data_IF_852227395611
#
_entry.id   IF_852227395611
#
_cell.length_a   1.000
_cell.length_b   1.000
_cell.length_c   1.000
_cell.angle_alpha   90.00
_cell.angle_beta   90.00
_cell.angle_gamma   90.00
#
_symmetry.space_group_name_H-M   'P 1'
#
loop_
_entity.id
_entity.type
_entity.pdbx_description
1 polymer ?
#
# COMPACT_ATOMS: atom_id res chain seq x y z
N UNK A 1 -72.20 24.44 -52.68
CA UNK A 1 -71.30 24.42 -50.83
C UNK A 1 -71.62 24.11 -49.99
N UNK A 2 -70.49 22.88 -49.89
CA UNK A 2 -70.90 22.11 -48.42
C UNK A 2 -69.37 21.92 -48.22
N UNK A 3 -68.87 23.02 -47.26
CA UNK A 3 -67.76 22.80 -46.36
C UNK A 3 -67.99 22.05 -45.06
N UNK A 4 -67.63 20.99 -45.23
CA UNK A 4 -67.81 20.04 -43.81
C UNK A 4 -66.43 20.50 -43.16
N UNK A 5 -66.47 20.95 -41.80
CA UNK A 5 -65.58 21.15 -40.66
C UNK A 5 -65.42 19.68 -40.37
N UNK A 6 -64.28 19.36 -40.19
CA UNK A 6 -63.81 18.33 -38.98
C UNK A 6 -63.66 18.61 -37.67
N UNK A 7 -65.01 17.99 -37.06
CA UNK A 7 -64.68 18.33 -35.84
C UNK A 7 -63.63 17.40 -35.09
N UNK A 8 -62.51 17.99 -34.77
CA UNK A 8 -61.53 17.44 -33.88
C UNK A 8 -62.19 17.17 -32.48
N UNK A 9 -62.14 15.64 -31.91
CA UNK A 9 -62.13 14.99 -30.92
C UNK A 9 -61.36 15.49 -30.07
N UNK A 10 -61.41 16.20 -29.23
CA UNK A 10 -60.81 16.80 -28.29
C UNK A 10 -60.40 15.43 -26.85
N UNK A 11 -60.14 14.53 -27.30
CA UNK A 11 -60.07 13.88 -26.66
C UNK A 11 -59.44 14.18 -24.99
N UNK A 12 -60.28 14.69 -23.77
CA UNK A 12 -60.22 15.07 -22.70
C UNK A 12 -59.69 14.01 -21.98
N UNK A 13 -58.32 13.85 -21.96
CA UNK A 13 -57.36 12.79 -20.88
C UNK A 13 -57.52 13.20 -20.07
N UNK A 14 -58.25 12.73 -18.75
CA UNK A 14 -58.38 13.25 -17.23
C UNK A 14 -56.98 13.54 -17.12
N UNK A 15 -56.61 14.49 -16.52
CA UNK A 15 -55.14 14.74 -15.70
C UNK A 15 -54.62 13.54 -14.89
N UNK A 16 -56.14 13.41 -13.79
CA UNK A 16 -55.88 12.19 -13.36
C UNK A 16 -54.67 11.10 -14.00
N UNK A 17 -55.51 10.48 -14.61
CA UNK A 17 -55.43 9.37 -15.26
C UNK A 17 -54.09 9.50 -16.04
N UNK A 18 -53.43 10.60 -16.78
CA UNK A 18 -51.92 10.75 -16.79
C UNK A 18 -51.00 11.03 -15.88
N UNK A 19 -51.37 10.91 -14.87
CA UNK A 19 -50.63 11.33 -13.35
C UNK A 19 -50.59 9.68 -12.99
N UNK A 20 -51.09 8.71 -12.56
CA UNK A 20 -51.83 7.99 -12.78
C UNK A 20 -50.85 6.70 -13.33
N UNK A 21 -50.63 7.13 -14.50
CA UNK A 21 -50.11 6.24 -15.91
C UNK A 21 -48.78 6.90 -15.77
N UNK A 22 -48.26 8.19 -15.34
CA UNK A 22 -46.64 8.53 -15.38
C UNK A 22 -46.33 8.21 -13.94
N UNK A 23 -46.83 7.96 -13.05
CA UNK A 23 -46.57 7.41 -11.73
C UNK A 23 -46.31 6.33 -11.55
N UNK A 24 -47.02 5.18 -12.16
CA UNK A 24 -46.92 3.67 -12.23
C UNK A 24 -45.65 4.00 -13.38
N UNK A 25 -45.29 4.60 -14.59
CA UNK A 25 -44.24 4.40 -15.44
C UNK A 25 -42.84 4.47 -14.28
N UNK A 26 -43.17 5.43 -13.51
CA UNK A 26 -41.47 5.85 -12.89
C UNK A 26 -41.29 4.83 -11.76
N UNK A 27 -42.87 4.13 -11.09
CA UNK A 27 -42.24 3.42 -10.23
C UNK A 27 -41.87 2.00 -10.69
N UNK A 28 -42.20 1.57 -12.62
CA UNK A 28 -41.40 0.88 -13.13
C UNK A 28 -39.98 0.82 -13.37
N UNK A 29 -39.73 1.83 -13.72
CA UNK A 29 -38.19 2.09 -13.70
C UNK A 29 -37.64 2.22 -12.92
N UNK A 30 -37.99 3.10 -11.34
CA UNK A 30 -37.66 2.85 -10.10
C UNK A 30 -37.27 1.15 -10.08
N UNK A 31 -38.37 0.76 -10.42
CA UNK A 31 -38.09 -0.88 -9.57
C UNK A 31 -36.10 -1.63 -10.93
N UNK A 32 -36.79 -1.06 -12.00
CA UNK A 32 -36.05 -1.74 -13.32
C UNK A 32 -34.28 -1.07 -12.58
N UNK A 33 -34.38 0.00 -12.47
CA UNK A 33 -32.95 0.93 -11.60
C UNK A 33 -32.35 -0.05 -10.33
N UNK A 34 -33.80 -0.11 -9.51
CA UNK A 34 -33.32 -0.96 -8.28
C UNK A 34 -32.29 -2.36 -8.20
N UNK A 35 -33.51 -2.98 -9.58
CA UNK A 35 -33.07 -4.62 -9.80
C UNK A 35 -31.55 -4.43 -10.92
N UNK A 36 -31.30 -3.66 -11.26
CA UNK A 36 -30.51 -3.25 -11.98
C UNK A 36 -29.04 -3.04 -11.25
N UNK A 37 -29.14 -2.67 -10.10
CA UNK A 37 -28.30 -2.03 -9.00
C UNK A 37 -28.18 -2.95 -8.16
N UNK A 38 -29.36 -4.02 -7.81
CA UNK A 38 -29.17 -5.41 -6.73
C UNK A 38 -28.31 -6.56 -7.93
N UNK A 39 -28.62 -6.16 -9.47
CA UNK A 39 -27.85 -7.58 -9.77
C UNK A 39 -26.69 -7.14 -10.22
N UNK A 40 -26.22 -6.25 -10.28
CA UNK A 40 -24.59 -6.34 -10.27
C UNK A 40 -23.58 -6.02 -8.63
N UNK A 41 -24.01 -6.46 -7.87
CA UNK A 41 -23.95 -6.59 -6.73
C UNK A 41 -23.77 -7.68 -6.49
N UNK A 42 -22.52 -8.61 -5.77
CA UNK A 42 -21.77 -9.72 -5.66
C UNK A 42 -23.43 -10.62 -4.56
N UNK A 43 -23.76 -11.65 -4.85
CA UNK A 43 -25.09 -12.14 -4.42
C UNK A 43 -24.95 -12.86 -2.97
N UNK A 44 -23.92 -12.54 -2.71
CA UNK A 44 -23.41 -12.61 -1.24
C UNK A 44 -22.87 -11.12 -0.32
N UNK A 45 -24.02 -10.36 0.76
CA UNK A 45 -23.40 -9.23 1.21
C UNK A 45 -23.32 -10.25 3.01
N UNK A 46 -22.82 -11.13 3.08
CA UNK A 46 -22.68 -11.55 4.34
C UNK A 46 -21.25 -11.40 5.31
N UNK A 47 -21.22 -10.07 5.47
CA UNK A 47 -20.53 -9.79 7.32
C UNK A 47 -19.08 -10.07 7.15
N UNK A 48 -18.24 -9.57 5.91
CA UNK A 48 -17.23 -9.62 5.85
C UNK A 48 -16.45 -11.01 6.07
N UNK A 49 -15.87 -10.92 4.82
CA UNK A 49 -14.55 -12.44 4.80
C UNK A 49 -13.87 -11.60 5.80
N UNK A 50 -13.01 -12.54 5.93
CA UNK A 50 -12.18 -12.37 7.46
C UNK A 50 -10.92 -11.58 6.78
N UNK A 51 -10.73 -11.16 5.07
CA UNK A 51 -10.02 -10.03 4.57
C UNK A 51 -10.44 -10.31 3.51
N UNK A 52 -10.77 -8.75 3.15
CA UNK A 52 -11.52 -8.57 1.68
C UNK A 52 -10.00 -7.94 1.01
N UNK A 53 -10.49 -7.71 -0.36
CA UNK A 53 -9.74 -6.47 -1.64
C UNK A 53 -10.05 -5.04 -1.13
N UNK A 54 -9.37 -4.33 -0.93
CA UNK A 54 -9.57 -3.13 -1.21
C UNK A 54 -8.34 -2.60 -2.53
N UNK A 55 -8.99 -0.71 -3.37
CA UNK A 55 -8.22 -0.40 -3.67
C UNK A 55 -7.22 0.60 -2.88
N UNK A 56 -5.56 0.53 -3.09
CA UNK A 56 -5.09 1.37 -2.55
C UNK A 56 -4.91 2.49 -2.75
N UNK A 57 -4.80 2.95 -4.17
CA UNK A 57 -5.15 4.49 -4.78
C UNK A 57 -5.96 4.50 -5.83
N UNK A 58 -6.75 5.01 -5.37
CA UNK A 58 -8.26 5.66 -6.41
C UNK A 58 -7.75 6.90 -7.54
N UNK A 59 -7.06 7.28 -7.11
CA UNK A 59 -6.49 8.65 -8.22
C UNK A 59 -5.33 8.21 -8.76
N UNK A 60 -5.05 8.52 -10.01
CA UNK A 60 -4.19 8.90 -10.64
C UNK A 60 -3.20 9.92 -11.31
N UNK A 61 -2.42 10.18 -10.48
CA UNK A 61 -1.14 11.42 -10.37
C UNK A 61 -0.08 10.93 -11.03
N UNK A 62 0.70 12.07 -11.50
CA UNK A 62 1.68 12.49 -12.23
C UNK A 62 2.83 11.12 -11.48
N UNK A 63 3.22 11.08 -10.41
CA UNK A 63 4.11 10.42 -9.27
C UNK A 63 2.85 10.28 -8.15
N UNK A 64 3.49 8.67 -7.84
CA UNK A 64 2.61 8.04 -6.65
C UNK A 64 2.82 9.32 -4.95
N UNK A 65 1.12 9.26 -4.78
CA UNK A 65 1.63 10.02 -3.29
C UNK A 65 2.98 10.57 -2.58
N UNK A 66 2.96 11.74 -1.65
CA UNK A 66 4.46 12.07 -0.88
C UNK A 66 5.54 11.16 -1.63
N UNK A 67 5.61 11.47 -2.80
CA UNK A 67 7.15 11.30 -3.30
C UNK A 67 8.00 12.48 -2.90
N UNK A 68 9.29 12.39 -2.56
CA UNK A 68 9.87 12.69 -2.00
C UNK A 68 11.36 12.37 -2.05
N UNK A 69 12.28 12.83 -2.18
CA UNK A 69 13.93 12.13 -2.49
C UNK A 69 15.08 13.29 -2.11
N UNK A 70 15.86 12.42 -1.54
CA UNK A 70 17.46 12.97 -1.05
C UNK A 70 18.55 12.60 -1.77
N UNK A 71 18.63 13.37 -2.94
CA UNK A 71 19.19 13.23 -4.49
C UNK A 71 20.67 12.70 -3.76
N UNK A 72 21.59 13.55 -2.65
CA UNK A 72 22.94 12.89 -2.29
C UNK A 72 23.18 12.14 -1.40
N UNK A 73 21.36 11.30 -1.25
CA UNK A 73 21.80 10.02 -0.61
C UNK A 73 21.34 8.41 -1.65
N UNK A 74 21.19 9.49 -3.13
CA UNK A 74 20.44 7.88 -4.05
C UNK A 74 18.92 7.42 -3.12
N UNK A 75 18.23 7.75 -2.65
CA UNK A 75 17.49 7.82 -2.26
C UNK A 75 15.91 8.40 -2.23
N UNK A 76 14.86 7.85 -2.22
CA UNK A 76 13.54 8.33 -2.59
C UNK A 76 12.44 7.87 -1.63
N UNK A 77 11.22 8.24 -1.38
CA UNK A 77 10.22 7.67 -0.60
C UNK A 77 8.88 8.28 -0.84
N UNK A 78 7.71 7.03 -1.13
CA UNK A 78 6.55 7.53 -1.92
C UNK A 78 5.60 6.15 -0.80
N UNK A 79 4.16 6.38 -1.25
CA UNK A 79 3.19 5.93 -1.01
C UNK A 79 3.05 4.63 -1.93
N UNK A 80 2.18 3.54 -1.73
CA UNK A 80 1.82 2.70 -2.95
C UNK A 80 1.98 3.65 -4.16
N UNK A 81 2.13 2.81 -5.38
CA UNK A 81 2.33 3.51 -6.79
C UNK A 81 1.63 2.80 -7.55
N UNK A 82 1.05 3.26 -8.85
CA UNK A 82 0.35 2.47 -10.47
C UNK A 82 1.84 1.99 -10.84
N UNK A 83 0.99 0.67 -11.96
CA UNK A 83 2.23 0.33 -12.63
C UNK A 83 2.24 1.50 -13.94
N UNK A 84 1.18 2.78 -14.24
CA UNK A 84 1.60 3.55 -14.57
C UNK A 84 2.12 4.48 -14.70
N UNK A 85 2.50 4.74 -13.58
CA UNK A 85 3.38 5.79 -12.60
C UNK A 85 4.81 5.47 -12.42
N UNK A 86 5.10 4.24 -12.56
CA UNK A 86 6.57 3.42 -13.34
C UNK A 86 7.91 4.92 -13.83
N UNK A 87 7.11 4.86 -15.52
CA UNK A 87 8.30 5.63 -15.76
C UNK A 87 8.04 7.11 -15.51
N UNK A 88 7.11 7.93 -15.21
CA UNK A 88 7.52 8.89 -14.31
C UNK A 88 8.45 9.04 -13.10
N UNK A 89 8.03 7.99 -12.47
CA UNK A 89 9.21 7.30 -10.94
C UNK A 89 10.32 7.62 -11.64
N UNK A 90 10.64 6.57 -12.59
CA UNK A 90 12.01 6.35 -12.91
C UNK A 90 12.70 7.60 -13.90
N UNK A 91 11.66 8.86 -14.79
CA UNK A 91 11.99 9.81 -14.96
C UNK A 91 12.59 11.10 -14.05
N UNK A 92 11.93 10.95 -12.81
CA UNK A 92 11.90 11.89 -11.56
C UNK A 92 13.09 11.42 -10.75
N UNK A 93 13.54 9.90 -10.38
CA UNK A 93 15.02 9.49 -9.92
C UNK A 93 16.06 9.91 -10.36
N UNK A 94 16.32 9.56 -11.96
CA UNK A 94 16.93 9.51 -13.26
C UNK A 94 17.92 8.35 -12.56
N UNK A 95 18.56 7.48 -12.41
CA UNK A 95 19.24 6.60 -12.10
C UNK A 95 19.24 5.36 -12.50
N UNK A 96 20.41 5.40 -13.58
CA UNK A 96 20.17 3.62 -14.34
C UNK A 96 19.67 2.55 -13.20
N UNK A 97 19.80 2.44 -12.19
CA UNK A 97 19.97 1.45 -11.67
C UNK A 97 19.01 1.61 -10.17
N UNK A 98 17.46 1.54 -10.23
CA UNK A 98 16.25 1.68 -9.36
C UNK A 98 16.05 0.23 -8.85
N UNK A 99 15.90 -0.07 -7.32
CA UNK A 99 15.50 -0.63 -6.97
C UNK A 99 14.53 -0.24 -5.62
N UNK A 100 13.57 -0.87 -6.15
CA UNK A 100 12.23 -0.62 -5.00
C UNK A 100 12.13 -1.49 -3.92
N UNK A 101 12.19 -0.83 -2.85
CA UNK A 101 12.06 -1.16 -1.08
C UNK A 101 10.83 -1.51 -1.06
N UNK A 102 9.75 -2.51 -1.06
CA UNK A 102 8.91 -2.55 -0.79
C UNK A 102 8.56 -3.03 0.78
N UNK A 103 8.34 -2.28 1.87
CA UNK A 103 8.16 -2.05 3.54
C UNK A 103 7.33 -2.96 4.04
N UNK A 104 5.86 -3.11 3.03
CA UNK A 104 4.81 -4.05 3.51
C UNK A 104 4.61 -4.95 3.78
N UNK A 105 4.08 -5.57 4.96
CA UNK A 105 3.74 -7.32 5.31
C UNK A 105 2.35 -7.38 5.01
N UNK A 106 1.49 -6.98 4.71
CA UNK A 106 0.21 -7.04 4.20
C UNK A 106 0.09 -7.54 2.80
N UNK A 107 -0.46 -8.70 2.61
CA UNK A 107 -1.01 -9.02 1.15
C UNK A 107 -1.29 -8.07 0.40
N UNK A 108 -0.56 -7.49 -0.92
CA UNK A 108 -0.55 -6.91 -1.60
C UNK A 108 -0.14 -7.16 -3.17
N UNK A 109 -0.97 -6.58 -4.16
CA UNK A 109 -0.67 -6.76 -5.77
C UNK A 109 -1.07 -6.31 -6.37
N UNK A 110 -0.97 -5.80 -7.76
CA UNK A 110 -1.79 -5.66 -8.75
C UNK A 110 -2.76 -6.04 -9.65
N UNK A 111 -4.34 -5.83 -10.02
CA UNK A 111 -5.26 -6.24 -11.03
C UNK A 111 -4.91 -4.72 -12.20
N UNK A 112 -4.01 -5.30 -13.36
CA UNK A 112 -3.96 -4.14 -14.08
C UNK A 112 -3.31 -3.09 -13.63
N UNK A 113 -3.66 -1.91 -14.11
CA UNK A 113 -2.79 -0.91 -13.48
C UNK A 113 -3.36 -0.49 -12.17
N UNK A 114 -4.59 -1.36 -11.36
CA UNK A 114 -5.05 -1.00 -10.18
C UNK A 114 -3.99 -1.55 -8.83
N UNK A 115 -3.54 -0.83 -7.97
CA UNK A 115 -2.62 -1.45 -6.98
C UNK A 115 -3.86 -1.86 -5.83
N UNK A 116 -3.94 -3.37 -5.54
CA UNK A 116 -4.89 -3.76 -4.79
C UNK A 116 -3.66 -4.47 -3.28
N UNK A 117 -4.52 -4.37 -2.18
CA UNK A 117 -4.28 -4.92 -0.31
C UNK A 117 -5.50 -5.63 -0.17
N UNK A 118 -4.95 -6.80 0.45
CA UNK A 118 -6.02 -7.77 1.13
C UNK A 118 -5.97 -6.79 2.50
N UNK A 119 -7.48 -6.49 3.24
CA UNK A 119 -7.81 -5.83 4.42
C UNK A 119 -8.79 -6.75 5.38
N UNK A 120 -8.98 -6.13 6.44
CA UNK A 120 -9.72 -6.30 7.18
C UNK A 120 -10.07 -5.75 8.36
N UNK A 121 -11.53 -5.63 8.84
CA UNK A 121 -12.08 -4.55 9.84
C UNK A 121 -11.73 -5.29 11.24
N UNK A 122 -10.86 -6.07 11.36
CA UNK A 122 -11.09 -6.61 12.67
C UNK A 122 -9.38 -7.55 13.08
N UNK A 123 -8.49 -7.46 11.81
CA UNK A 123 -7.02 -8.08 12.35
C UNK A 123 -6.15 -7.30 11.49
N UNK A 124 -5.37 -7.40 11.75
CA UNK A 124 -4.11 -6.74 10.77
C UNK A 124 -3.76 -8.13 10.28
N UNK A 125 -3.48 -7.80 8.46
CA UNK A 125 -3.04 -9.11 7.64
C UNK A 125 -1.70 -9.54 7.76
N UNK A 126 -1.17 -10.52 8.25
CA UNK A 126 -0.22 -11.61 7.74
C UNK A 126 0.71 -10.93 9.59
N UNK A 127 -0.21 -10.74 10.74
CA UNK A 127 0.06 -10.62 11.55
C UNK A 127 0.85 -11.38 12.31
N UNK A 128 2.34 -11.75 12.86
CA UNK A 128 2.77 -12.87 13.68
C UNK A 128 3.49 -13.05 12.92
N UNK A 129 3.66 -12.98 11.24
CA UNK A 129 3.92 -13.89 10.50
C UNK A 129 5.48 -13.43 10.01
N UNK A 130 6.78 -14.02 9.93
CA UNK A 130 8.10 -14.41 9.21
C UNK A 130 8.14 -13.69 7.99
N UNK A 131 8.95 -13.04 7.73
CA UNK A 131 9.28 -12.67 5.92
C UNK A 131 9.14 -13.85 5.24
N UNK A 132 9.55 -15.06 5.19
CA UNK A 132 9.38 -16.23 4.44
C UNK A 132 7.49 -16.20 3.88
N UNK A 133 7.21 -16.71 5.76
CA UNK A 133 5.64 -16.95 5.59
C UNK A 133 4.62 -15.77 5.05
N UNK A 134 4.93 -14.60 5.52
CA UNK A 134 4.54 -13.16 4.72
C UNK A 134 4.18 -13.52 2.93
N UNK A 135 5.42 -13.72 2.51
CA UNK A 135 5.28 -14.15 1.06
C UNK A 135 5.20 -15.38 0.38
N UNK A 136 4.67 -15.61 1.18
CA UNK A 136 4.41 -17.25 0.47
C UNK A 136 3.10 -16.80 0.53
N UNK A 137 2.45 -16.32 1.61
CA UNK A 137 0.89 -16.42 2.22
C UNK A 137 0.11 -15.60 0.98
N UNK A 138 0.59 -14.06 0.60
CA UNK A 138 1.00 -13.14 -0.40
C UNK A 138 0.58 -13.83 -1.45
N UNK A 139 1.42 -14.75 -2.08
CA UNK A 139 1.42 -15.58 -3.64
C UNK A 139 0.46 -16.64 -3.37
N UNK A 140 -0.14 -17.10 -2.06
CA UNK A 140 -1.86 -17.79 -2.37
C UNK A 140 -2.55 -17.36 -2.10
N UNK A 141 -2.64 -16.30 -1.55
CA UNK A 141 -3.51 -14.81 -1.39
C UNK A 141 -4.00 -14.48 -3.44
N UNK A 142 -2.65 -13.88 -3.96
CA UNK A 142 -3.51 -13.77 -4.82
C UNK A 142 -3.74 -14.71 -6.12
N UNK A 143 -2.91 -15.77 -6.18
CA UNK A 143 -3.29 -17.24 -6.70
C UNK A 143 -4.95 -17.54 -6.74
N UNK A 144 -5.46 -17.52 -5.68
CA UNK A 144 -7.02 -17.53 -5.68
C UNK A 144 -7.46 -16.15 -6.57
N UNK A 145 -7.13 -15.32 -6.55
CA UNK A 145 -7.74 -13.87 -7.76
C UNK A 145 -7.75 -14.80 -9.06
N UNK A 146 -9.02 -15.04 -9.52
CA UNK A 146 -9.72 -15.74 -10.83
C UNK A 146 -9.89 -14.71 -11.82
N UNK A 147 -8.34 -14.80 -13.05
CA UNK A 147 -9.05 -14.28 -14.25
C UNK A 147 -9.92 -14.05 -14.67
N UNK A 148 -10.46 -13.11 -15.38
CA UNK A 148 -11.76 -12.40 -16.31
C UNK A 148 -12.83 -12.46 -15.42
N UNK A 149 -12.58 -12.81 -14.17
CA UNK A 149 -13.91 -12.35 -13.16
C UNK A 149 -14.19 -10.99 -13.19
N UNK A 150 -15.61 -10.83 -12.76
CA UNK A 150 -15.60 -9.25 -11.67
C UNK A 150 -15.39 -9.39 -10.07
N UNK A 151 -13.72 -8.76 -10.17
CA UNK A 151 -13.19 -9.20 -8.82
C UNK A 151 -13.69 -7.70 -7.69
N UNK A 152 -14.81 -8.05 -7.05
CA UNK A 152 -15.20 -7.31 -6.19
C UNK A 152 -14.31 -6.88 -5.25
N UNK A 153 -14.38 -5.13 -5.17
CA UNK A 153 -13.43 -4.23 -4.56
C UNK A 153 -14.15 -3.55 -3.42
N UNK A 154 -13.72 -3.73 -2.35
CA UNK A 154 -14.56 -2.78 -0.95
C UNK A 154 -13.91 -1.52 -0.65
N UNK A 155 -14.02 -0.89 0.40
CA UNK A 155 -13.94 0.16 0.80
C UNK A 155 -13.13 0.21 2.14
N UNK A 156 -12.28 0.86 2.68
CA UNK A 156 -11.94 0.59 4.25
C UNK A 156 -12.97 0.08 5.17
N UNK A 157 -13.79 0.69 4.63
CA UNK A 157 -15.58 0.81 5.53
C UNK A 157 -16.22 -0.66 5.37
N UNK A 158 -15.61 -1.46 4.47
CA UNK A 158 -16.16 -2.82 4.45
C UNK A 158 -17.27 -2.66 3.51
N UNK A 159 -17.41 -1.92 2.57
CA UNK A 159 -18.63 -0.91 1.77
C UNK A 159 -17.81 -1.31 0.15
N UNK A 160 -18.89 -2.03 -0.66
CA UNK A 160 -18.46 -2.53 -2.03
C UNK A 160 -18.36 -0.97 -2.73
N UNK A 161 -16.84 -1.43 -3.41
CA UNK A 161 -16.81 0.12 -3.79
C UNK A 161 -17.32 -0.42 -5.25
N UNK A 162 -16.72 -1.15 -6.36
CA UNK A 162 -16.84 -1.53 -7.73
C UNK A 162 -16.39 -2.98 -7.89
N UNK A 163 -16.42 -3.33 -9.21
CA UNK A 163 -16.04 -4.82 -9.58
C UNK A 163 -14.98 -4.29 -10.58
N UNK A 164 -13.83 -5.22 -10.27
CA UNK A 164 -12.63 -4.98 -11.42
C UNK A 164 -12.69 -6.51 -12.51
N UNK A 165 -12.78 -5.85 -13.67
CA UNK A 165 -12.18 -7.48 -14.20
C UNK A 165 -10.82 -7.60 -14.62
N UNK A 166 -10.25 -8.52 -14.13
CA UNK A 166 -8.67 -8.78 -14.74
C UNK A 166 -8.68 -8.72 -16.00
N UNK A 167 -7.69 -8.60 -16.66
CA UNK A 167 -6.79 -9.40 -17.68
C UNK A 167 -5.56 -9.67 -17.19
N UNK A 168 -4.71 -9.05 -16.31
CA UNK A 168 -3.38 -9.78 -15.41
C UNK A 168 -3.33 -9.34 -14.20
N UNK A 169 -2.61 -10.51 -13.40
CA UNK A 169 -2.70 -10.00 -11.84
C UNK A 169 -1.26 -10.14 -11.29
N UNK A 170 -0.87 -9.43 -10.79
CA UNK A 170 1.16 -9.58 -10.91
C UNK A 170 1.35 -9.15 -8.94
N UNK A 171 1.71 -9.66 -8.64
CA UNK A 171 2.73 -9.34 -7.38
C UNK A 171 3.92 -8.06 -7.51
N UNK A 172 4.27 -7.47 -6.81
CA UNK A 172 5.08 -6.08 -7.29
C UNK A 172 6.53 -6.93 -7.50
N UNK A 173 7.09 -7.57 -7.42
CA UNK A 173 8.43 -8.18 -7.42
C UNK A 173 8.21 -8.27 -8.77
N UNK A 174 7.56 -9.17 -9.87
CA UNK A 174 6.94 -9.50 -11.07
C UNK A 174 6.74 -8.38 -11.91
N UNK A 175 6.17 -7.29 -11.16
CA UNK A 175 5.70 -5.90 -11.58
C UNK A 175 6.98 -5.41 -11.86
N UNK A 176 7.76 -5.21 -10.80
CA UNK A 176 9.03 -4.48 -10.76
C UNK A 176 9.74 -5.05 -12.32
N UNK A 177 10.45 -6.59 -12.23
CA UNK A 177 11.16 -7.10 -13.43
C UNK A 177 10.44 -6.33 -14.60
N UNK A 178 9.16 -6.58 -14.71
CA UNK A 178 8.56 -6.15 -15.95
C UNK A 178 8.81 -5.12 -16.47
N UNK A 179 9.27 -4.04 -15.23
CA UNK A 179 10.38 -2.47 -15.89
C UNK A 179 11.19 -2.77 -15.78
N UNK A 180 12.33 -3.91 -15.62
CA UNK A 180 13.52 -3.55 -15.61
C UNK A 180 13.96 -2.90 -14.30
N UNK A 181 13.38 -2.73 -13.03
CA UNK A 181 13.71 -2.51 -11.33
C UNK A 181 14.33 -3.46 -10.90
N UNK A 182 14.87 -3.40 -9.93
CA UNK A 182 15.40 -4.31 -8.58
C UNK A 182 14.12 -3.88 -7.82
N UNK A 183 14.25 -5.00 -7.14
CA UNK A 183 13.57 -5.38 -6.15
C UNK A 183 13.45 -5.94 -4.66
N UNK A 184 13.13 -5.41 -3.45
CA UNK A 184 13.99 -5.87 -2.59
C UNK A 184 12.23 -5.87 -1.29
N UNK A 185 11.75 -6.94 -0.59
CA UNK A 185 10.89 -7.21 0.57
C UNK A 185 11.40 -6.86 1.87
N UNK A 186 11.03 -6.24 2.64
CA UNK A 186 11.11 -6.17 3.74
C UNK A 186 10.05 -6.09 4.63
N UNK A 187 9.22 -7.24 4.93
CA UNK A 187 7.85 -7.04 5.28
C UNK A 187 7.94 -6.53 6.58
N UNK A 188 7.70 -4.64 6.98
CA UNK A 188 7.29 -4.69 8.16
C UNK A 188 5.75 -4.37 8.70
N UNK A 189 4.93 -4.99 9.36
CA UNK A 189 3.35 -4.37 10.03
C UNK A 189 3.48 -2.87 10.08
N UNK A 190 2.41 -2.47 9.80
CA UNK A 190 1.61 -1.58 9.59
C UNK A 190 1.37 -0.83 10.93
N UNK A 191 2.11 0.42 11.56
CA UNK A 191 2.23 0.98 12.44
C UNK A 191 3.44 0.71 13.68
N UNK A 192 4.20 -0.28 12.87
CA UNK A 192 5.09 -1.16 14.21
C UNK A 192 6.42 -0.62 13.50
N UNK A 193 7.50 -0.87 14.31
CA UNK A 193 8.96 -1.19 14.42
C UNK A 193 9.13 -2.32 13.74
N UNK A 194 10.75 -2.51 13.10
CA UNK A 194 10.68 -3.37 11.86
C UNK A 194 11.30 -4.54 12.86
N UNK A 195 11.21 -6.39 13.33
CA UNK A 195 11.51 -7.39 13.59
C UNK A 195 13.18 -6.63 13.61
N UNK A 196 14.06 -7.45 14.21
CA UNK A 196 15.21 -7.45 14.56
C UNK A 196 15.99 -8.17 13.51
N UNK A 197 15.21 -9.32 13.36
CA UNK A 197 15.64 -10.24 11.49
C UNK A 197 15.50 -9.27 10.52
N UNK A 198 14.46 -8.39 10.31
CA UNK A 198 14.20 -7.86 9.27
C UNK A 198 15.28 -6.28 9.10
N UNK A 199 15.69 -5.99 10.38
CA UNK A 199 16.96 -5.23 10.34
C UNK A 199 18.06 -5.51 10.11
N UNK A 200 18.35 -6.83 10.60
CA UNK A 200 19.28 -7.61 9.84
C UNK A 200 19.46 -8.03 8.14
N UNK A 201 18.37 -7.96 7.97
CA UNK A 201 18.47 -8.13 6.47
C UNK A 201 18.16 -6.87 5.78
N UNK A 202 17.99 -6.03 6.09
CA UNK A 202 18.01 -4.35 5.73
C UNK A 202 19.65 -3.56 5.76
N UNK A 203 20.24 -4.05 6.88
CA UNK A 203 21.54 -3.58 7.13
C UNK A 203 22.47 -4.47 6.24
N UNK A 204 21.94 -5.73 5.85
CA UNK A 204 23.16 -6.89 5.12
C UNK A 204 22.83 -6.11 3.72
N UNK A 205 21.44 -6.05 3.24
CA UNK A 205 21.34 -5.60 1.76
C UNK A 205 21.99 -4.28 1.38
N UNK A 206 21.84 -3.18 2.68
CA UNK A 206 22.45 -2.21 2.53
C UNK A 206 23.70 -2.09 2.37
N UNK A 207 24.29 -2.76 2.62
CA UNK A 207 26.01 -3.03 2.95
C UNK A 207 26.41 -3.74 2.12
N UNK A 208 25.99 -4.12 1.59
CA UNK A 208 26.07 -4.88 -0.33
C UNK A 208 25.72 -4.63 -1.78
N UNK A 209 25.42 -3.43 -1.04
CA UNK A 209 24.82 -1.96 -2.03
C UNK A 209 25.69 -2.09 -3.13
N UNK A 210 25.47 -1.59 -4.35
CA UNK A 210 26.12 -0.81 -5.28
C UNK A 210 25.91 0.46 -5.55
N UNK A 211 27.60 1.21 -5.31
CA UNK A 211 27.21 3.13 -5.10
C UNK A 211 26.33 3.56 -5.76
N UNK A 212 25.93 3.11 -7.32
CA UNK A 212 25.19 4.15 -7.85
C UNK A 212 23.58 3.42 -8.24
N UNK A 213 23.25 2.65 -7.23
CA UNK A 213 22.07 1.92 -6.93
C UNK A 213 21.22 3.06 -6.09
N UNK A 214 19.94 3.17 -6.65
CA UNK A 214 19.03 4.67 -6.28
C UNK A 214 17.90 3.48 -5.41
N UNK A 215 17.66 3.84 -3.95
CA UNK A 215 16.54 3.06 -3.58
C UNK A 215 14.98 3.66 -3.86
N UNK A 216 14.24 3.25 -3.70
CA UNK A 216 13.19 3.93 -3.83
C UNK A 216 11.74 3.50 -2.59
N UNK A 217 12.09 3.64 -0.64
CA UNK A 217 11.18 2.72 -0.31
C UNK A 217 9.96 3.69 -0.36
N UNK A 218 9.26 2.57 -0.46
CA UNK A 218 7.57 2.94 -0.36
C UNK A 218 6.65 2.03 0.95
N UNK A 219 5.50 2.05 0.97
CA UNK A 219 4.65 1.81 1.99
C UNK A 219 3.42 1.74 1.47
N UNK A 220 1.81 1.51 2.22
CA UNK A 220 1.11 1.76 2.13
C UNK A 220 0.39 3.69 1.35
N UNK A 221 1.31 4.05 2.48
CA UNK A 221 0.52 5.69 2.74
C UNK A 221 2.19 6.34 1.89
N UNK A 222 3.29 6.21 2.55
CA UNK A 222 4.18 6.77 2.03
C UNK A 222 4.86 7.78 3.63
N UNK A 223 4.66 7.92 4.60
CA UNK A 223 4.17 7.87 6.10
C UNK A 223 5.29 7.41 6.80
N UNK A 224 4.84 6.18 8.14
CA UNK A 224 5.71 5.96 9.42
C UNK A 224 7.02 4.77 8.32
N UNK A 225 6.27 3.88 7.71
CA UNK A 225 7.38 2.85 7.43
C UNK A 225 8.49 3.62 6.46
N UNK A 226 8.07 4.24 5.58
CA UNK A 226 8.97 5.16 4.51
C UNK A 226 10.11 5.50 4.96
N UNK A 227 9.46 6.79 5.91
CA UNK A 227 10.22 7.54 6.68
C UNK A 227 10.98 7.05 7.45
N UNK A 228 10.74 6.19 8.27
CA UNK A 228 11.36 4.84 9.27
C UNK A 228 12.78 4.94 8.75
N UNK A 229 12.74 3.91 7.39
CA UNK A 229 13.75 3.09 6.69
C UNK A 229 14.45 4.13 5.80
N UNK A 230 14.17 5.25 5.60
CA UNK A 230 15.00 6.50 4.62
C UNK A 230 15.62 7.02 5.72
N UNK A 231 15.58 6.89 6.82
CA UNK A 231 15.94 7.57 8.27
C UNK A 231 17.07 6.54 8.37
N UNK A 232 17.04 5.17 8.57
CA UNK A 232 17.52 4.39 8.75
C UNK A 232 18.64 4.15 7.62
N UNK A 233 19.09 3.99 6.40
CA UNK A 233 19.37 4.17 5.31
C UNK A 233 20.29 5.52 5.12
N UNK A 234 19.65 6.51 5.86
CA UNK A 234 20.98 7.68 6.33
C UNK A 234 21.87 7.33 7.49
N UNK A 235 21.37 6.92 8.89
CA UNK A 235 22.10 6.56 9.59
C UNK A 235 23.87 5.58 9.30
N UNK A 236 22.59 4.40 8.59
CA UNK A 236 23.57 3.39 7.83
C UNK A 236 25.08 4.26 6.91
N UNK A 237 24.54 5.21 6.22
CA UNK A 237 25.37 6.05 5.29
C UNK A 237 25.80 7.50 5.92
N UNK A 238 25.84 7.52 6.87
CA UNK A 238 26.01 8.42 8.28
C UNK A 238 27.80 9.16 7.93
N UNK A 239 28.14 9.03 6.91
CA UNK A 239 29.94 9.42 7.03
C UNK A 239 30.02 10.67 7.21
N UNK A 240 29.46 11.71 7.50
CA UNK A 240 29.62 12.95 8.32
C UNK A 240 29.39 13.18 9.57
N UNK A 241 29.27 12.05 10.73
CA UNK A 241 28.78 11.93 11.57
C UNK A 241 27.47 12.89 12.29
N UNK A 242 26.26 12.72 11.49
CA UNK A 242 25.13 13.66 11.93
C UNK A 242 24.62 13.43 13.14
N UNK A 243 24.00 13.63 14.28
CA UNK A 243 23.53 13.60 15.11
C UNK A 243 21.82 13.27 14.49
N UNK A 244 21.67 12.20 15.53
CA UNK A 244 20.64 11.57 15.26
C UNK A 244 18.97 12.57 15.13
N UNK A 245 19.19 13.10 15.72
CA UNK A 245 18.17 14.51 15.81
C UNK A 245 18.11 15.06 14.55
N UNK A 246 19.64 15.57 14.25
CA UNK A 246 19.93 16.02 12.57
C UNK A 246 19.38 14.75 12.10
N UNK A 247 19.29 14.01 11.96
CA UNK A 247 18.76 13.24 10.93
C UNK A 247 17.54 13.36 10.86
N UNK A 248 16.96 12.82 11.77
CA UNK A 248 15.57 13.02 11.50
C UNK A 248 14.63 13.81 11.27
N UNK A 249 15.44 15.53 11.44
CA UNK A 249 15.00 16.44 11.04
C UNK A 249 14.94 16.80 9.76
N UNK A 250 16.02 16.18 8.73
CA UNK A 250 16.46 16.17 7.27
C UNK A 250 14.76 15.18 6.97
N UNK A 251 14.31 14.22 7.55
CA UNK A 251 13.93 13.53 7.06
C UNK A 251 12.31 13.92 6.94
N UNK A 252 12.11 15.16 8.22
CA UNK A 252 11.12 15.71 8.32
C UNK A 252 11.29 16.88 7.12
N UNK A 253 12.23 17.38 6.53
CA UNK A 253 13.00 18.56 5.81
C UNK A 253 12.26 17.97 4.26
N UNK A 254 12.19 17.04 3.69
CA UNK A 254 12.09 16.49 3.07
C UNK A 254 10.60 15.91 2.32
N UNK A 255 9.53 16.03 3.74
CA UNK A 255 8.36 15.81 3.36
C UNK A 255 8.00 14.31 4.26
N UNK A 256 8.98 13.69 4.64
CA UNK A 256 8.78 12.81 5.90
C UNK A 256 7.79 12.96 7.05
N UNK A 257 7.59 12.16 8.13
CA UNK A 257 6.83 12.66 9.22
C UNK A 257 8.16 12.28 10.73
N UNK A 258 7.26 13.00 11.38
CA UNK A 258 7.63 13.08 12.60
C UNK A 258 7.31 11.80 13.04
N UNK A 259 9.15 11.22 13.83
CA UNK A 259 9.08 9.76 13.89
C UNK A 259 8.98 9.39 15.48
N UNK A 260 9.01 10.19 15.78
CA UNK A 260 9.08 10.17 17.64
C UNK A 260 7.91 10.37 17.86
N UNK A 261 6.73 10.26 17.66
CA UNK A 261 5.53 10.80 17.72
C UNK A 261 5.34 9.56 18.80
N UNK A 262 5.90 8.29 18.53
CA UNK A 262 5.52 7.16 19.21
C UNK A 262 6.84 6.72 20.20
N UNK A 263 6.88 6.46 21.53
CA UNK A 263 7.74 6.21 22.29
C UNK A 263 8.45 5.04 21.66
N UNK A 264 7.78 3.78 21.30
CA UNK A 264 8.50 2.61 20.67
C UNK A 264 9.68 2.88 19.46
N UNK A 265 8.74 3.71 18.60
CA UNK A 265 9.70 4.11 17.70
C UNK A 265 10.72 4.84 17.67
N UNK A 266 10.77 5.76 18.26
CA UNK A 266 11.62 6.77 18.95
C UNK A 266 13.04 5.92 19.58
N UNK A 267 12.44 5.14 20.41
CA UNK A 267 13.46 4.33 21.35
C UNK A 267 14.22 3.45 20.33
N UNK A 268 13.35 2.90 19.45
CA UNK A 268 14.12 2.24 18.36
C UNK A 268 14.64 2.89 17.75
N UNK A 269 14.68 3.49 16.92
CA UNK A 269 15.63 4.65 16.20
C UNK A 269 16.80 5.06 17.11
N UNK A 270 16.89 5.32 18.16
CA UNK A 270 17.95 5.81 19.11
C UNK A 270 18.74 4.02 18.85
N UNK A 271 18.22 3.42 19.07
CA UNK A 271 19.04 2.38 19.60
C UNK A 271 19.66 1.37 17.73
N UNK A 272 18.89 1.82 17.07
CA UNK A 272 19.57 1.56 15.76
C UNK A 272 20.71 2.49 15.56
N UNK A 273 20.53 3.78 15.44
CA UNK A 273 21.32 4.70 15.44
C UNK A 273 22.63 4.55 16.63
N UNK A 274 22.40 4.05 17.35
CA UNK A 274 23.75 3.60 18.49
C UNK A 274 24.44 2.38 18.04
N UNK A 275 23.42 1.35 17.42
CA UNK A 275 24.05 0.38 16.88
C UNK A 275 24.91 0.56 15.53
N UNK A 276 24.81 1.39 14.67
CA UNK A 276 25.30 2.00 14.18
C UNK A 276 26.57 3.15 13.67
N UNK A 277 26.31 3.55 15.03
CA UNK A 277 28.16 4.25 15.61
C UNK A 277 28.76 3.07 16.11
N UNK A 278 28.60 2.16 16.68
CA UNK A 278 29.49 1.13 17.19
C UNK A 278 29.87 0.25 16.31
N UNK A 279 29.10 -0.27 14.91
CA UNK A 279 29.51 -1.03 14.30
C UNK A 279 29.93 -1.08 12.67
N UNK A 280 29.91 0.43 12.62
CA UNK A 280 30.20 0.96 10.63
C UNK A 280 31.52 0.89 10.78
N UNK A 281 32.43 1.24 11.83
CA UNK A 281 33.93 0.54 11.46
C UNK A 281 34.24 -0.37 11.33
N UNK A 282 33.67 -1.61 11.39
CA UNK A 282 33.62 -3.06 11.23
C UNK A 282 32.87 -3.44 9.94
N UNK A 283 32.07 -2.85 9.70
CA UNK A 283 31.39 -3.37 8.46
C UNK A 283 30.43 -3.53 8.81
N UNK A 284 29.53 -3.62 9.61
CA UNK A 284 28.36 -4.10 10.24
C UNK A 284 28.17 -6.07 10.47
N UNK A 285 29.57 -6.60 11.04
CA UNK A 285 30.06 -7.77 11.10
C UNK A 285 29.26 -8.45 12.52
N UNK A 286 28.77 -7.74 13.14
CA UNK A 286 27.92 -7.96 14.28
C UNK A 286 26.25 -7.42 13.82
N UNK A 287 25.81 -8.28 14.25
CA UNK A 287 24.18 -8.10 13.64
C UNK A 287 23.67 -7.51 14.08
N UNK A 288 22.28 -6.72 13.88
CA UNK A 288 21.66 -6.00 15.22
C UNK A 288 20.60 -6.66 15.60
N UNK A 289 20.41 -8.14 15.33
CA UNK A 289 19.71 -8.75 16.30
C UNK A 289 20.76 -9.54 17.30
N UNK A 290 22.14 -9.85 17.67
CA UNK A 290 22.90 -10.02 18.03
C UNK A 290 23.36 -8.76 19.09
N UNK A 291 24.00 -8.28 18.40
CA UNK A 291 24.00 -6.98 19.37
C UNK A 291 23.04 -6.27 20.36
N UNK A 292 22.10 -6.48 20.28
CA UNK A 292 20.78 -6.01 20.81
C UNK A 292 20.66 -6.96 22.28
N UNK A 293 20.26 -8.02 21.92
CA UNK A 293 20.88 -8.93 23.14
C UNK A 293 21.39 -8.29 24.22
N UNK A 294 22.84 -8.19 23.75
CA UNK A 294 23.66 -7.84 25.01
C UNK A 294 23.78 -5.92 25.39
N UNK A 295 22.28 -5.94 25.18
CA UNK A 295 21.79 -4.53 25.96
C UNK A 295 20.90 -4.73 27.02
N UNK A 296 21.37 -4.99 28.23
CA UNK A 296 20.45 -5.37 29.41
C UNK A 296 19.17 -4.25 29.38
N UNK A 297 18.30 -4.23 29.77
CA UNK A 297 17.27 -3.95 30.46
C UNK A 297 16.45 -3.10 29.58
N UNK A 298 16.07 -2.82 27.70
CA UNK A 298 14.93 -2.73 26.90
C UNK A 298 14.38 -4.27 25.98
N UNK A 299 14.89 -4.82 26.45
CA UNK A 299 13.90 -6.56 25.48
C UNK A 299 13.09 -6.63 26.57
N UNK A 300 12.09 -5.97 26.45
CA UNK A 300 10.45 -6.78 27.44
C UNK A 300 10.56 -7.80 26.27
N UNK A 301 10.58 -8.88 26.45
CA UNK A 301 9.71 -10.28 25.95
C UNK A 301 8.68 -9.98 25.52
N UNK A 302 8.15 -9.19 24.66
CA UNK A 302 6.97 -9.17 24.37
C UNK A 302 6.51 -8.06 23.03
N UNK A 303 7.77 -7.72 22.11
CA UNK A 303 7.87 -7.53 20.93
C UNK A 303 7.52 -8.98 20.56
N UNK A 304 6.25 -9.19 20.06
CA UNK A 304 5.30 -10.18 19.38
C UNK A 304 6.57 -10.66 18.75
N UNK A 305 7.83 -11.80 19.04
CA UNK A 305 7.92 -12.99 17.99
C UNK A 305 7.26 -14.08 18.93
N UNK A 306 6.73 -15.22 17.66
CA UNK A 306 6.13 -16.15 17.85
C UNK A 306 6.08 -16.92 18.93
N UNK A 307 5.17 -17.06 19.81
CA UNK A 307 4.47 -18.28 20.12
C UNK A 307 4.12 -19.60 19.32
N UNK A 308 5.37 -20.28 19.52
CA UNK A 308 4.67 -21.75 18.71
C UNK A 308 3.86 -22.40 20.10
N UNK A 309 2.29 -22.19 19.68
CA UNK A 309 1.25 -23.21 19.91
C UNK A 309 0.32 -23.16 18.72
#
# INVERSE_FOLDING_TARGET
MKNSILKNKNINHNPIYIFIVFLATFFLLYKFIITMAISNAPDNIPFLQDKFLILDIKKNYKLPPRFRSIQELNISGCAQFRPSQIDNIKVAINSPKIIIVDLRQESHGFIDDNPISYYSLFQTINNNLNSEATLKYESEDLSKITLGNNIPIFKPTGEYLESIKSSTILNEENLCKNFGLGYKRIPVRDNFIPAPNEVDDFVNFVNNLDDDAHLLFHCHAGEGRTTMFMAMFQMLKNSSNLSLSTILNDQISVGGIVLTDSMFRGTFLEYFYNYTLENSSSNYKESYSNWLKNKNGLYIEGAPLHENN
#
